data_IF_888674132342
#
_entry.id   IF_888674132342
#
_cell.length_a   1.000
_cell.length_b   1.000
_cell.length_c   1.000
_cell.angle_alpha   90.00
_cell.angle_beta   90.00
_cell.angle_gamma   90.00
#
_symmetry.space_group_name_H-M   'P 1'
#
loop_
_entity.id
_entity.type
_entity.pdbx_description
1 polymer ?
#
# COMPACT_ATOMS: atom_id res chain seq x y z
N UNK A 1 -24.22 -6.06 -17.94
CA UNK A 1 -24.92 -7.42 -16.81
C UNK A 1 -23.72 -8.21 -16.67
N UNK A 2 -22.23 -8.53 -16.31
CA UNK A 2 -21.26 -8.64 -16.22
C UNK A 2 -21.27 -10.48 -15.00
N UNK A 3 -20.20 -11.32 -16.40
CA UNK A 3 -20.53 -12.69 -15.80
C UNK A 3 -20.00 -13.00 -14.55
N UNK A 4 -21.12 -13.98 -13.60
CA UNK A 4 -20.62 -13.92 -12.76
C UNK A 4 -20.49 -15.49 -11.93
N UNK A 5 -20.14 -16.42 -14.01
CA UNK A 5 -19.84 -17.60 -14.08
C UNK A 5 -18.35 -18.05 -13.36
N UNK A 6 -17.33 -16.84 -13.62
CA UNK A 6 -15.74 -17.52 -13.29
C UNK A 6 -15.61 -17.34 -12.22
N UNK A 7 -16.28 -16.80 -11.20
CA UNK A 7 -15.82 -16.81 -9.56
C UNK A 7 -16.30 -17.78 -8.88
N UNK A 8 -17.06 -18.82 -9.37
CA UNK A 8 -17.32 -20.14 -8.49
C UNK A 8 -16.80 -21.29 -8.29
N UNK A 9 -15.58 -21.66 -9.18
CA UNK A 9 -14.49 -22.80 -9.20
C UNK A 9 -13.74 -22.49 -8.17
N UNK A 10 -13.37 -21.16 -7.87
CA UNK A 10 -12.31 -20.89 -7.13
C UNK A 10 -13.11 -20.57 -5.14
N UNK A 11 -14.07 -20.50 -5.55
CA UNK A 11 -14.56 -20.34 -3.83
C UNK A 11 -15.01 -21.67 -3.83
N UNK A 12 -15.41 -22.39 -3.90
CA UNK A 12 -15.57 -24.00 -4.24
C UNK A 12 -14.22 -24.63 -3.81
N UNK A 13 -12.98 -24.07 -4.26
CA UNK A 13 -11.90 -25.01 -3.64
C UNK A 13 -11.59 -24.41 -2.19
N UNK A 14 -11.57 -23.18 -1.96
CA UNK A 14 -11.54 -22.59 -0.44
C UNK A 14 -12.53 -23.10 0.53
N UNK A 15 -13.86 -23.29 0.08
CA UNK A 15 -14.58 -23.88 1.16
C UNK A 15 -14.65 -25.35 1.11
N UNK A 16 -14.04 -26.70 0.05
CA UNK A 16 -13.80 -27.56 0.01
C UNK A 16 -12.45 -27.85 0.76
N UNK A 17 -11.87 -26.87 0.96
CA UNK A 17 -10.44 -26.89 1.76
C UNK A 17 -10.48 -26.74 3.16
N UNK A 18 -11.58 -25.63 3.72
CA UNK A 18 -11.85 -25.53 4.90
C UNK A 18 -12.98 -26.79 5.62
N UNK A 19 -13.62 -27.85 4.44
CA UNK A 19 -14.73 -28.48 4.73
C UNK A 19 -16.27 -28.02 5.18
N UNK A 20 -16.23 -27.16 4.57
CA UNK A 20 -17.37 -25.87 5.02
C UNK A 20 -18.80 -26.14 3.99
N UNK A 21 -19.87 -25.94 4.16
CA UNK A 21 -20.93 -26.35 3.14
C UNK A 21 -20.89 -25.15 2.28
N UNK A 22 -21.84 -25.49 0.68
CA UNK A 22 -21.41 -24.92 -0.26
C UNK A 22 -22.46 -23.26 -0.13
N UNK A 23 -23.40 -22.99 1.32
CA UNK A 23 -23.94 -22.36 1.27
C UNK A 23 -23.66 -21.82 2.80
N UNK A 24 -22.46 -21.52 3.16
CA UNK A 24 -21.77 -21.03 4.08
C UNK A 24 -21.94 -19.77 4.41
N UNK A 25 -21.81 -19.00 5.45
CA UNK A 25 -22.22 -17.68 5.77
C UNK A 25 -21.19 -17.77 7.13
N UNK A 26 -20.14 -16.00 6.59
CA UNK A 26 -20.00 -15.51 5.67
C UNK A 26 -20.08 -15.63 4.24
N UNK A 27 -20.49 -15.83 3.53
CA UNK A 27 -19.88 -15.89 1.94
C UNK A 27 -18.42 -15.96 1.15
N UNK A 28 -17.42 -16.64 0.79
CA UNK A 28 -16.23 -16.02 -0.03
C UNK A 28 -16.50 -15.28 -1.32
N UNK A 29 -17.68 -14.93 -1.65
CA UNK A 29 -18.02 -14.05 -2.77
C UNK A 29 -18.75 -12.65 -2.43
N UNK A 30 -19.69 -12.88 -1.41
CA UNK A 30 -20.52 -11.73 -1.15
C UNK A 30 -20.20 -10.91 0.25
N UNK A 31 -19.20 -11.78 0.95
CA UNK A 31 -18.52 -11.07 2.13
C UNK A 31 -17.16 -11.84 2.31
N UNK A 32 -16.65 -11.47 1.39
CA UNK A 32 -15.27 -11.94 1.46
C UNK A 32 -14.27 -11.41 2.71
N UNK A 33 -14.68 -9.98 3.34
CA UNK A 33 -13.87 -9.27 3.95
C UNK A 33 -14.35 -9.79 5.68
N UNK A 34 -15.99 -10.32 6.02
CA UNK A 34 -16.22 -11.44 6.85
C UNK A 34 -15.28 -12.36 6.91
N UNK A 35 -15.53 -13.34 6.02
CA UNK A 35 -15.28 -14.91 5.55
C UNK A 35 -13.28 -14.40 5.87
N UNK A 36 -12.84 -13.60 5.09
CA UNK A 36 -11.53 -14.12 6.22
C UNK A 36 -11.00 -13.77 7.37
N UNK A 37 -12.25 -12.35 8.01
CA UNK A 37 -12.10 -12.27 8.80
C UNK A 37 -12.17 -13.34 10.28
N UNK A 38 -12.91 -14.79 9.27
CA UNK A 38 -13.03 -15.50 10.30
C UNK A 38 -11.61 -17.07 10.04
N UNK A 39 -11.23 -16.88 8.89
CA UNK A 39 -10.69 -17.91 7.70
C UNK A 39 -9.44 -17.69 7.75
N UNK A 40 -8.41 -16.40 7.94
CA UNK A 40 -7.45 -16.18 6.75
C UNK A 40 -6.58 -17.00 7.30
N UNK A 41 -6.54 -17.04 8.84
CA UNK A 41 -5.60 -17.86 9.53
C UNK A 41 -5.16 -19.54 8.70
N UNK A 42 -6.43 -20.52 8.58
CA UNK A 42 -6.78 -21.51 8.55
C UNK A 42 -5.99 -21.77 7.13
N UNK A 43 -6.60 -20.82 6.16
CA UNK A 43 -5.93 -20.72 4.38
C UNK A 43 -4.62 -20.56 4.14
N UNK A 44 -4.00 -21.70 3.20
CA UNK A 44 -2.87 -21.10 2.43
C UNK A 44 -2.90 -19.94 2.29
N UNK A 45 -1.40 -19.48 1.87
CA UNK A 45 -1.57 -18.56 0.58
C UNK A 45 -1.97 -18.47 -0.53
N UNK A 46 -2.02 -19.80 -1.03
CA UNK A 46 -2.55 -19.81 -2.56
C UNK A 46 -3.58 -19.79 -2.36
N UNK A 47 -4.78 -19.95 -1.60
CA UNK A 47 -6.30 -20.07 -1.68
C UNK A 47 -6.13 -18.67 -0.97
N UNK A 48 -5.56 -17.70 -0.44
CA UNK A 48 -5.98 -16.09 -0.07
C UNK A 48 -5.96 -15.17 -1.43
N UNK A 49 -4.45 -16.01 -1.84
CA UNK A 49 -4.42 -15.16 -3.17
C UNK A 49 -5.63 -14.75 -4.39
N UNK A 50 -6.66 -15.83 -3.93
CA UNK A 50 -8.12 -15.71 -4.80
C UNK A 50 -9.05 -14.90 -4.53
N UNK A 51 -8.90 -14.00 -3.65
CA UNK A 51 -9.37 -13.60 -2.73
C UNK A 51 -8.89 -11.85 -3.27
N UNK A 52 -7.97 -11.60 -4.23
CA UNK A 52 -6.79 -10.18 -4.36
C UNK A 52 -7.68 -9.23 -5.16
N UNK A 53 -8.58 -10.30 -6.54
CA UNK A 53 -9.88 -9.31 -7.54
C UNK A 53 -10.81 -9.32 -7.13
N UNK A 54 -11.21 -9.76 -5.77
CA UNK A 54 -12.17 -9.46 -5.20
C UNK A 54 -12.37 -8.65 -4.25
N UNK A 55 -11.10 -8.30 -3.38
CA UNK A 55 -10.70 -6.90 -2.49
C UNK A 55 -9.62 -6.54 -2.83
N UNK A 56 -9.73 -4.93 -2.51
CA UNK A 56 -8.53 -3.95 -3.11
C UNK A 56 -7.71 -3.87 -1.84
N UNK A 57 -6.50 -3.34 -1.84
CA UNK A 57 -5.76 -3.15 -0.85
C UNK A 57 -6.03 -2.31 0.45
N UNK A 58 -7.10 -1.44 0.40
CA UNK A 58 -7.90 -0.77 1.65
C UNK A 58 -9.06 -1.69 2.09
N UNK A 59 -9.65 -2.25 1.43
CA UNK A 59 -10.30 -3.38 2.30
C UNK A 59 -9.56 -4.20 2.96
N UNK A 60 -8.91 -4.89 2.33
CA UNK A 60 -7.87 -5.52 3.59
C UNK A 60 -7.58 -5.09 4.87
N UNK A 61 -7.47 -4.06 5.08
CA UNK A 61 -7.12 -3.47 6.11
C UNK A 61 -7.71 -3.42 7.00
N UNK A 62 -8.76 -3.80 7.03
CA UNK A 62 -10.04 -4.23 7.79
C UNK A 62 -10.20 -5.27 8.68
N UNK A 63 -8.97 -6.39 8.04
CA UNK A 63 -7.84 -7.71 8.41
C UNK A 63 -7.40 -6.79 9.71
N UNK A 64 -7.32 -6.91 10.73
CA UNK A 64 -5.99 -6.56 11.51
C UNK A 64 -4.73 -7.52 11.95
N UNK A 65 -4.62 -8.50 10.83
CA UNK A 65 -3.98 -8.90 10.58
C UNK A 65 -3.00 -8.87 9.23
N UNK A 66 -3.60 -8.22 8.33
CA UNK A 66 -2.93 -7.42 7.41
C UNK A 66 -1.99 -6.30 7.87
N UNK A 67 -3.49 -5.09 8.45
CA UNK A 67 -2.33 -3.79 8.90
C UNK A 67 -1.20 -4.41 9.68
N UNK A 68 -1.23 -5.38 10.29
CA UNK A 68 -0.11 -6.26 11.44
C UNK A 68 1.37 -7.00 10.43
N UNK A 69 0.59 -7.78 9.49
CA UNK A 69 1.88 -8.10 8.49
C UNK A 69 2.50 -6.61 7.45
N UNK A 70 1.73 -5.58 7.29
CA UNK A 70 2.20 -4.39 6.26
C UNK A 70 3.30 -3.86 7.59
N UNK A 71 2.63 -3.74 8.76
CA UNK A 71 3.59 -3.04 9.69
C UNK A 71 5.04 -3.65 10.22
N UNK A 72 4.98 -4.79 10.25
CA UNK A 72 6.18 -5.46 10.40
C UNK A 72 6.99 -5.72 8.48
N UNK A 73 6.54 -5.58 7.62
CA UNK A 73 7.49 -5.70 6.76
C UNK A 73 7.73 -4.65 6.43
N UNK A 74 7.00 -3.32 6.52
CA UNK A 74 7.47 -2.12 6.79
C UNK A 74 9.12 -1.98 7.76
N UNK A 75 8.91 -2.30 8.58
CA UNK A 75 9.66 -2.11 9.69
C UNK A 75 11.20 -2.89 9.29
N UNK A 76 10.76 -4.02 8.17
CA UNK A 76 12.17 -4.91 8.11
C UNK A 76 13.04 -4.31 6.79
N UNK A 77 12.38 -2.47 6.76
CA UNK A 77 13.00 -1.82 5.81
C UNK A 77 13.42 -2.54 4.66
N UNK A 78 12.33 -2.85 3.41
CA UNK A 78 12.32 -3.28 2.10
C UNK A 78 12.68 -2.55 1.27
N UNK A 79 13.79 -3.28 0.46
CA UNK A 79 14.50 -2.22 -0.27
C UNK A 79 13.62 -0.96 -1.19
N UNK A 80 12.30 -1.05 -1.48
CA UNK A 80 11.07 0.02 -2.47
C UNK A 80 10.93 0.94 -1.42
N UNK A 81 11.48 0.45 0.11
CA UNK A 81 10.82 1.80 1.11
C UNK A 81 12.01 2.36 1.29
N UNK A 82 13.42 2.47 1.15
CA UNK A 82 14.38 3.09 1.34
C UNK A 82 14.87 4.27 0.93
N UNK A 83 14.73 5.43 1.54
CA UNK A 83 14.89 6.71 0.98
C UNK A 83 15.42 7.04 -0.47
N UNK A 84 16.41 7.07 -1.50
CA UNK A 84 16.56 7.08 -2.98
C UNK A 84 15.81 6.11 -3.91
N UNK A 85 15.07 4.98 -3.45
CA UNK A 85 13.80 4.69 -4.45
C UNK A 85 12.75 5.51 -3.66
N UNK A 86 12.39 5.44 -2.72
CA UNK A 86 11.02 5.49 -2.67
C UNK A 86 11.00 7.31 -2.79
N UNK A 87 12.08 7.83 -2.49
CA UNK A 87 11.29 10.02 -3.00
C UNK A 87 11.01 9.52 -4.37
N UNK A 88 11.96 9.15 -5.39
CA UNK A 88 11.80 8.83 -6.55
C UNK A 88 10.27 8.08 -6.94
N UNK A 89 9.67 7.33 -6.30
CA UNK A 89 8.40 6.50 -6.41
C UNK A 89 7.07 7.38 -6.16
N UNK A 90 7.33 7.73 -4.71
CA UNK A 90 6.57 8.57 -3.77
C UNK A 90 6.66 9.93 -3.41
N UNK A 91 7.27 10.81 -4.73
CA UNK A 91 7.62 11.99 -4.67
C UNK A 91 6.49 12.84 -4.08
N UNK A 92 5.45 12.64 -4.24
CA UNK A 92 4.39 13.73 -4.04
C UNK A 92 3.97 12.99 -2.31
N UNK A 93 4.65 12.07 -1.58
CA UNK A 93 4.38 12.50 0.04
C UNK A 93 5.56 13.36 0.55
N UNK A 94 6.87 13.89 -0.35
CA UNK A 94 8.00 14.42 0.03
C UNK A 94 7.17 15.77 0.77
N UNK A 95 7.30 16.49 1.64
CA UNK A 95 7.22 17.22 2.47
C UNK A 95 7.63 18.49 1.64
N UNK A 96 6.59 19.95 1.34
CA UNK A 96 7.05 21.15 1.00
C UNK A 96 5.96 21.31 0.10
N UNK A 97 6.08 22.49 -0.73
CA UNK A 97 5.27 22.87 -1.96
C UNK A 97 5.63 22.09 -3.01
N UNK A 98 4.96 21.02 -3.08
CA UNK A 98 4.86 20.03 -4.81
C UNK A 98 6.04 19.38 -4.43
N UNK A 99 6.42 18.55 -3.14
CA UNK A 99 7.11 17.35 -2.95
C UNK A 99 8.25 17.27 -3.89
N UNK A 100 9.40 17.78 -4.41
CA UNK A 100 10.14 18.23 -5.15
C UNK A 100 10.08 17.99 -6.76
N UNK A 101 8.42 17.96 -7.07
CA UNK A 101 7.93 17.87 -8.73
C UNK A 101 8.77 18.77 -9.35
N UNK A 102 8.91 20.20 -8.81
CA UNK A 102 9.27 21.43 -9.60
C UNK A 102 10.79 21.28 -9.74
N UNK A 103 11.92 20.29 -8.45
CA UNK A 103 12.81 20.13 -8.92
C UNK A 103 13.12 19.26 -9.86
N UNK A 104 12.40 18.35 -9.63
CA UNK A 104 12.19 17.31 -11.21
C UNK A 104 12.05 18.12 -12.54
N UNK A 105 10.97 18.86 -11.93
CA UNK A 105 10.72 19.66 -13.43
C UNK A 105 11.85 20.64 -14.17
N UNK A 106 12.54 21.21 -12.98
CA UNK A 106 13.96 21.89 -13.29
C UNK A 106 15.19 21.28 -13.97
N UNK A 107 15.22 19.72 -13.37
CA UNK A 107 16.15 19.05 -13.77
C UNK A 107 15.86 18.30 -15.35
N UNK A 108 14.45 18.04 -15.89
CA UNK A 108 13.83 17.45 -17.00
C UNK A 108 13.91 18.82 -17.75
N UNK A 109 13.58 19.89 -17.61
CA UNK A 109 13.75 21.27 -18.17
C UNK A 109 15.49 21.68 -18.50
N UNK A 110 16.51 21.17 -17.69
CA UNK A 110 17.97 21.53 -17.87
C UNK A 110 18.45 20.08 -18.75
N UNK A 111 17.82 19.36 -18.49
CA UNK A 111 18.53 18.19 -19.47
C UNK A 111 17.86 18.23 -21.20
N UNK A 112 16.77 18.71 -20.99
CA UNK A 112 16.01 18.77 -22.59
C UNK A 112 16.72 19.86 -23.16
N UNK A 113 17.29 21.18 -22.65
CA UNK A 113 17.61 22.39 -22.93
C UNK A 113 18.66 21.99 -23.12
N UNK A 114 19.78 20.85 -22.65
CA UNK A 114 21.02 20.56 -23.15
C UNK A 114 21.13 19.43 -24.19
N UNK A 115 20.27 18.96 -24.36
CA UNK A 115 19.98 18.09 -25.44
C UNK A 115 19.84 18.68 -26.45
N UNK A 116 18.76 20.06 -26.50
CA UNK A 116 18.27 20.56 -27.62
C UNK A 116 19.32 21.10 -27.85
N UNK A 117 20.62 21.98 -27.05
CA UNK A 117 22.03 22.81 -27.69
C UNK A 117 23.12 21.86 -28.19
N UNK A 118 22.88 20.81 -27.62
CA UNK A 118 24.34 19.49 -27.85
C UNK A 118 23.66 19.03 -29.34
N UNK A 119 22.52 18.24 -29.16
CA UNK A 119 22.29 16.54 -30.01
C UNK A 119 21.29 17.14 -31.11
N UNK A 120 20.36 18.24 -30.77
CA UNK A 120 19.53 18.31 -31.95
C UNK A 120 19.84 18.69 -33.34
N UNK A 121 20.42 19.59 -33.45
CA UNK A 121 21.11 19.57 -34.78
C UNK A 121 23.30 19.41 -34.95
N UNK A 122 23.53 18.16 -34.23
CA UNK A 122 24.68 17.69 -34.19
C UNK A 122 25.74 18.67 -34.22
N UNK A 123 25.69 19.64 -33.53
CA UNK A 123 26.46 20.57 -32.83
C UNK A 123 26.55 21.78 -33.50
N UNK A 124 26.14 22.02 -34.74
CA UNK A 124 25.98 23.29 -35.71
C UNK A 124 25.32 24.36 -34.75
N UNK A 125 26.35 25.13 -34.03
CA UNK A 125 25.94 26.35 -33.12
C UNK A 125 26.32 27.44 -34.08
N UNK A 126 25.90 27.23 -35.14
CA UNK A 126 25.84 28.75 -36.09
C UNK A 126 24.89 29.30 -36.46
N UNK A 127 23.56 28.98 -35.51
CA UNK A 127 22.15 29.94 -34.86
C UNK A 127 21.99 30.06 -33.83
N UNK A 128 21.36 31.56 -33.62
CA UNK A 128 21.07 32.08 -32.43
C UNK A 128 19.19 31.38 -32.29
N UNK A 129 18.97 30.57 -33.25
CA UNK A 129 17.98 30.32 -33.05
C UNK A 129 17.67 28.89 -32.44
N UNK A 130 18.67 28.15 -32.21
CA UNK A 130 18.69 27.06 -31.48
C UNK A 130 18.64 27.19 -30.26
N UNK A 131 19.56 27.99 -29.54
CA UNK A 131 19.37 28.18 -28.48
C UNK A 131 17.75 28.81 -27.41
N UNK A 132 17.31 29.35 -28.77
CA UNK A 132 16.01 29.74 -28.43
C UNK A 132 14.94 28.78 -28.41
N UNK A 133 15.19 27.90 -29.19
CA UNK A 133 14.72 26.14 -29.24
C UNK A 133 14.82 25.97 -27.93
N UNK A 134 16.12 25.76 -27.44
CA UNK A 134 16.22 25.01 -26.06
C UNK A 134 15.30 26.10 -24.99
N UNK A 135 15.83 26.95 -25.25
CA UNK A 135 14.70 27.85 -24.54
C UNK A 135 13.39 27.53 -24.06
N UNK A 136 12.54 27.75 -25.21
CA UNK A 136 11.39 27.26 -25.26
C UNK A 136 10.83 26.15 -25.22
N UNK A 137 11.34 25.07 -25.42
CA UNK A 137 11.78 23.50 -24.95
C UNK A 137 11.60 23.60 -23.12
N UNK A 138 11.96 24.08 -22.64
CA UNK A 138 12.83 23.80 -21.42
C UNK A 138 11.52 24.83 -20.63
N UNK A 139 11.05 25.32 -21.33
CA UNK A 139 9.88 26.54 -20.57
C UNK A 139 8.52 25.68 -20.77
N UNK A 140 8.42 24.92 -21.99
CA UNK A 140 7.05 24.00 -22.57
C UNK A 140 7.12 22.44 -21.45
N UNK A 141 7.96 22.11 -20.98
CA UNK A 141 8.38 20.95 -20.32
C UNK A 141 7.67 21.43 -18.89
N UNK A 142 8.41 22.73 -18.16
CA UNK A 142 7.98 23.35 -17.04
C UNK A 142 6.24 23.50 -16.75
N UNK A 143 5.98 24.38 -18.06
CA UNK A 143 4.44 24.09 -17.76
C UNK A 143 3.60 22.57 -17.84
N UNK A 144 4.10 21.62 -18.93
CA UNK A 144 3.48 20.28 -18.66
C UNK A 144 3.29 19.91 -17.74
N UNK A 145 4.98 19.86 -16.70
CA UNK A 145 4.68 19.16 -15.26
C UNK A 145 3.66 20.16 -14.34
N UNK A 146 4.55 21.57 -14.30
CA UNK A 146 3.16 22.23 -13.57
C UNK A 146 1.32 21.70 -13.89
N UNK A 147 0.92 21.53 -15.05
CA UNK A 147 -0.33 20.96 -15.06
C UNK A 147 -0.39 19.49 -14.69
N UNK A 148 0.38 18.49 -14.58
CA UNK A 148 0.38 17.01 -13.82
C UNK A 148 0.30 17.64 -12.36
N UNK A 149 1.13 18.41 -12.07
CA UNK A 149 1.28 19.21 -10.35
C UNK A 149 -0.91 19.17 -9.95
N UNK A 150 -0.94 20.11 -10.94
CA UNK A 150 -2.35 20.36 -10.29
C UNK A 150 -3.13 19.65 -10.50
N UNK A 151 -3.49 18.46 -11.60
CA UNK A 151 -4.25 17.61 -11.14
C UNK A 151 -3.95 16.32 -10.39
N UNK A 152 -2.59 16.30 -9.60
CA UNK A 152 -2.15 15.07 -8.59
C UNK A 152 -3.13 16.15 -7.51
N UNK A 153 -2.13 17.36 -6.99
CA UNK A 153 -3.53 18.03 -6.18
C UNK A 153 -4.39 17.89 -6.20
N UNK A 154 -5.57 17.99 -7.27
CA UNK A 154 -6.93 17.87 -7.18
C UNK A 154 -7.39 15.99 -7.06
N UNK A 155 -6.63 15.15 -7.39
CA UNK A 155 -6.68 13.80 -7.26
C UNK A 155 -6.57 13.96 -5.55
N UNK A 156 -5.62 14.36 -5.35
CA UNK A 156 -5.42 14.22 -3.78
C UNK A 156 -5.89 14.15 -2.92
N UNK A 157 -6.74 15.76 -3.13
CA UNK A 157 -7.60 16.76 -2.33
C UNK A 157 -9.16 15.42 -2.24
N UNK A 158 -9.45 15.32 -3.38
CA UNK A 158 -10.67 14.14 -3.68
C UNK A 158 -10.40 12.54 -3.01
N UNK A 159 -9.32 12.27 -2.64
CA UNK A 159 -8.61 10.96 -2.10
C UNK A 159 -8.84 11.12 -0.10
N UNK A 160 -8.56 12.54 0.20
CA UNK A 160 -8.93 13.15 1.20
C UNK A 160 -10.27 13.15 2.01
N UNK A 161 -10.98 13.37 0.96
CA UNK A 161 -12.34 13.86 0.99
C UNK A 161 -12.92 12.45 0.99
N UNK A 162 -12.25 11.30 0.36
CA UNK A 162 -12.87 10.35 0.04
C UNK A 162 -12.57 9.03 1.86
N UNK A 163 -12.09 10.07 2.87
CA UNK A 163 -11.62 9.46 4.31
C UNK A 163 -12.45 9.85 5.22
N UNK A 164 -13.49 8.71 5.56
CA UNK A 164 -14.66 9.10 5.80
C UNK A 164 -14.14 9.52 7.68
N UNK A 165 -14.76 10.84 7.75
CA UNK A 165 -14.61 11.20 8.91
C UNK A 165 -15.29 10.57 10.29
N UNK A 166 -14.22 9.91 11.03
CA UNK A 166 -14.40 9.43 12.13
C UNK A 166 -14.53 10.78 13.51
N UNK A 167 -14.89 11.56 13.81
CA UNK A 167 -15.11 12.41 14.86
C UNK A 167 -13.89 12.17 15.62
N UNK A 168 -13.03 12.59 15.39
CA UNK A 168 -11.54 13.19 16.72
C UNK A 168 -11.69 14.52 15.96
N UNK A 169 -12.18 15.37 17.44
CA UNK A 169 -11.19 16.82 17.63
C UNK A 169 -10.41 17.40 17.37
N UNK A 170 -9.76 17.53 16.03
CA UNK A 170 -8.58 17.80 15.99
C UNK A 170 -8.21 19.26 14.63
N UNK A 171 -8.75 20.23 15.50
CA UNK A 171 -8.54 21.57 15.03
C UNK A 171 -7.31 21.99 15.08
N UNK A 172 -6.09 21.18 14.91
CA UNK A 172 -4.57 21.24 15.56
C UNK A 172 -4.06 20.85 14.44
N UNK A 173 -4.44 19.69 13.76
CA UNK A 173 -3.71 19.00 12.57
C UNK A 173 -3.99 20.10 11.13
N UNK A 174 -4.98 20.69 11.10
CA UNK A 174 -4.82 21.48 9.82
C UNK A 174 -3.71 23.13 10.28
N UNK A 175 -3.76 23.49 11.60
CA UNK A 175 -3.24 24.67 11.61
C UNK A 175 -1.50 23.86 11.70
N UNK A 176 -0.86 22.76 11.53
CA UNK A 176 0.12 22.19 11.51
C UNK A 176 0.54 22.21 10.60
N UNK A 177 -0.21 21.59 9.55
CA UNK A 177 -0.05 21.46 8.13
C UNK A 177 0.56 22.80 7.14
N UNK A 178 -0.13 23.41 7.81
CA UNK A 178 0.08 25.21 7.11
C UNK A 178 1.28 25.88 7.64
N UNK A 179 1.28 25.39 9.23
CA UNK A 179 2.56 25.80 9.82
C UNK A 179 3.69 25.24 9.89
N UNK A 180 4.22 23.78 9.36
CA UNK A 180 5.15 23.31 8.12
C UNK A 180 5.51 23.74 7.49
N UNK A 181 5.01 24.83 6.54
CA UNK A 181 6.20 25.65 5.80
C UNK A 181 6.88 26.48 6.09
N UNK A 182 7.35 26.44 7.09
CA UNK A 182 8.76 26.57 7.89
C UNK A 182 9.89 25.29 7.22
N UNK A 183 10.84 25.95 6.80
CA UNK A 183 11.91 25.20 6.13
C UNK A 183 12.54 23.90 6.97
N UNK A 184 11.81 22.80 7.06
CA UNK A 184 12.07 21.84 8.01
C UNK A 184 13.78 21.23 7.39
N UNK A 185 14.50 20.84 8.40
CA UNK A 185 15.62 20.64 8.26
C UNK A 185 15.55 19.14 7.33
N UNK A 186 16.37 18.71 6.64
CA UNK A 186 16.79 17.55 5.71
C UNK A 186 16.20 16.42 6.52
N UNK A 187 16.84 16.53 7.81
CA UNK A 187 16.27 15.00 8.66
C UNK A 187 14.58 15.10 8.98
N UNK A 188 13.83 16.11 9.92
CA UNK A 188 12.55 16.13 9.69
C UNK A 188 11.95 15.82 8.69
N UNK A 189 12.37 16.62 7.07
CA UNK A 189 11.81 16.24 6.27
C UNK A 189 11.53 14.72 5.55
N UNK A 190 12.74 13.52 6.22
CA UNK A 190 12.81 12.68 5.72
C UNK A 190 11.89 11.69 6.79
N UNK A 191 11.48 12.16 8.08
CA UNK A 191 11.34 11.35 9.16
C UNK A 191 9.47 11.97 8.73
N UNK A 192 9.04 12.77 8.43
CA UNK A 192 7.79 13.18 8.26
C UNK A 192 7.31 12.23 6.95
N UNK A 193 8.06 12.31 6.03
CA UNK A 193 7.92 11.38 4.48
C UNK A 193 8.08 9.39 4.89
N UNK A 194 9.18 9.65 5.96
CA UNK A 194 8.84 8.16 6.14
C UNK A 194 7.07 7.52 6.77
N UNK A 195 6.86 9.09 7.99
CA UNK A 195 5.73 8.72 8.92
C UNK A 195 4.78 8.30 7.08
N UNK A 196 4.30 9.49 6.76
CA UNK A 196 4.00 9.59 5.78
C UNK A 196 3.53 8.13 4.52
N UNK A 197 4.70 7.65 4.27
CA UNK A 197 4.89 6.51 3.43
C UNK A 197 4.47 5.24 4.36
N UNK A 198 4.95 5.25 5.63
CA UNK A 198 4.11 4.06 6.52
C UNK A 198 2.71 4.33 6.66
N UNK A 199 2.17 5.13 7.15
CA UNK A 199 0.80 5.57 7.25
C UNK A 199 -0.02 4.77 5.65
N UNK A 200 0.57 5.12 4.52
CA UNK A 200 -0.01 5.25 3.31
C UNK A 200 -0.25 4.16 2.91
N UNK A 201 1.17 3.10 2.91
CA UNK A 201 0.85 1.52 3.14
C UNK A 201 0.34 0.78 3.84
N UNK A 202 0.47 0.86 5.36
CA UNK A 202 -0.47 -0.02 6.39
C UNK A 202 -1.85 0.30 5.78
N UNK A 203 -2.86 1.57 5.04
CA UNK A 203 -3.97 1.79 5.02
C UNK A 203 -4.21 1.03 3.33
N UNK A 204 -3.38 0.60 3.08
CA UNK A 204 -3.49 0.32 1.44
C UNK A 204 -4.09 1.73 0.46
N UNK A 205 -2.85 2.35 0.89
CA UNK A 205 -3.20 3.74 -0.22
C UNK A 205 -2.23 3.92 -1.21
N UNK A 206 -1.46 2.85 -1.49
CA UNK A 206 -0.58 3.08 -2.11
C UNK A 206 -0.34 2.51 -3.82
N UNK A 207 -2.23 2.25 -4.17
CA UNK A 207 -2.59 1.34 -5.48
C UNK A 207 -1.66 2.06 -6.72
N UNK A 208 -1.37 0.58 -7.10
CA UNK A 208 -0.50 0.21 -8.52
C UNK A 208 0.79 0.38 -8.19
N UNK A 209 1.65 1.55 -7.18
CA UNK A 209 2.73 1.24 -7.40
C UNK A 209 3.20 0.53 -6.42
N UNK A 210 2.75 -0.17 -5.11
CA UNK A 210 3.29 -1.43 -4.39
C UNK A 210 2.39 -2.84 -4.88
N UNK A 211 3.08 -3.66 -4.34
CA UNK A 211 2.85 -5.75 -4.52
C UNK A 211 2.45 -5.32 -2.87
N UNK A 212 0.71 -5.46 -2.60
CA UNK A 212 0.26 -5.86 -1.69
C UNK A 212 0.06 -6.91 -1.41
N UNK A 213 -0.74 -7.78 -2.82
CA UNK A 213 -0.31 -9.30 -2.62
C UNK A 213 0.73 -10.42 -2.13
N UNK A 214 1.60 -9.54 -2.70
CA UNK A 214 3.38 -10.33 -1.74
C UNK A 214 3.25 -9.73 -0.45
N UNK A 215 2.77 -8.95 0.43
CA UNK A 215 2.57 -8.61 1.93
C UNK A 215 1.31 -9.50 2.79
N UNK A 216 0.50 -9.07 2.16
CA UNK A 216 -0.82 -9.40 3.00
C UNK A 216 -1.13 -10.74 3.02
N UNK A 217 -0.86 -11.19 2.58
CA UNK A 217 -1.06 -13.27 1.72
C UNK A 217 0.58 -14.04 2.93
N UNK A 218 1.53 -12.75 2.80
CA UNK A 218 2.61 -13.59 3.37
C UNK A 218 2.45 -13.94 4.98
N UNK A 219 2.45 -15.10 5.67
CA UNK A 219 2.41 -15.74 6.43
C UNK A 219 3.38 -15.34 7.33
N UNK A 220 4.79 -15.50 7.12
CA UNK A 220 6.05 -14.86 7.50
C UNK A 220 6.23 -13.68 8.82
N UNK A 221 5.22 -12.83 8.64
CA UNK A 221 4.59 -11.72 9.26
C UNK A 221 3.78 -11.72 10.20
N UNK A 222 3.24 -12.91 10.36
CA UNK A 222 2.39 -12.93 11.00
C UNK A 222 3.36 -13.84 12.52
N UNK A 223 3.02 -13.04 13.64
CA UNK A 223 3.89 -13.21 15.42
C UNK A 223 3.52 -14.61 16.09
N UNK A 224 2.34 -15.26 15.61
CA UNK A 224 2.08 -16.06 16.59
C UNK A 224 1.82 -17.71 15.99
N UNK A 225 2.73 -17.75 14.42
CA UNK A 225 2.68 -19.01 13.79
C UNK A 225 3.06 -19.91 14.38
N UNK A 226 4.19 -19.51 15.55
CA UNK A 226 4.93 -20.39 16.31
C UNK A 226 4.28 -21.05 17.61
N UNK A 227 3.62 -20.14 18.12
CA UNK A 227 2.83 -19.43 19.27
C UNK A 227 1.53 -20.30 19.48
N UNK A 228 0.70 -20.36 18.36
CA UNK A 228 -0.55 -20.94 18.57
C UNK A 228 -0.32 -22.61 18.07
N UNK A 229 0.78 -22.64 17.56
CA UNK A 229 1.12 -24.29 17.06
C UNK A 229 1.64 -25.05 18.55
N UNK A 230 2.76 -24.44 18.95
CA UNK A 230 3.33 -24.41 20.49
C UNK A 230 2.08 -24.60 21.70
N UNK A 231 1.32 -23.59 21.93
CA UNK A 231 0.02 -23.77 22.70
C UNK A 231 -1.04 -24.80 22.39
N UNK A 232 -1.16 -25.17 20.84
CA UNK A 232 -2.19 -26.32 20.70
C UNK A 232 -1.57 -27.48 20.90
N UNK A 233 0.30 -27.75 21.03
CA UNK A 233 0.64 -29.09 21.67
C UNK A 233 0.39 -29.65 22.86
N UNK A 234 0.82 -28.02 23.71
CA UNK A 234 0.35 -28.55 25.15
C UNK A 234 -1.19 -28.34 25.80
N UNK A 235 -1.79 -28.02 24.83
CA UNK A 235 -3.46 -28.30 25.13
C UNK A 235 -3.96 -30.16 24.81
N UNK A 236 -3.29 -30.51 23.69
CA UNK A 236 -3.24 -31.93 23.47
C UNK A 236 -3.28 -33.23 24.63
N UNK A 237 -2.49 -32.41 25.76
CA UNK A 237 -1.64 -33.54 26.21
C UNK A 237 -1.70 -33.54 27.75
N UNK A 238 -3.08 -32.16 28.12
CA UNK A 238 -3.83 -32.38 29.32
C UNK A 238 -5.07 -32.88 29.57
N UNK A 239 -5.67 -33.50 28.00
CA UNK A 239 -7.06 -33.86 28.28
C UNK A 239 -6.84 -35.85 27.80
N UNK A 240 -6.16 -36.23 28.39
CA UNK A 240 -5.99 -37.64 28.24
C UNK A 240 -6.97 -38.13 29.27
N UNK A 241 -8.08 -38.91 28.68
CA UNK A 241 -9.53 -39.61 29.57
C UNK A 241 -8.98 -40.34 30.54
N UNK A 242 -9.58 -39.68 32.05
CA UNK A 242 -9.83 -40.11 33.14
C UNK A 242 -11.39 -41.26 33.17
N UNK A 243 -10.55 -42.13 32.20
CA UNK A 243 -11.97 -43.12 32.01
C UNK A 243 -12.21 -43.84 32.81
N UNK A 244 -12.93 -44.02 33.74
CA UNK A 244 -13.95 -44.94 34.34
C UNK A 244 -13.51 -46.28 35.05
N UNK A 245 -12.41 -46.64 36.14
CA UNK A 245 -12.62 -47.84 37.06
C UNK A 245 -13.09 -47.14 38.79
N UNK A 246 -14.42 -47.91 38.84
CA UNK A 246 -15.19 -49.20 38.82
C UNK A 246 -16.80 -48.87 39.45
N UNK A 247 -17.14 -49.89 38.80
CA UNK A 247 -18.79 -50.23 39.21
C UNK A 247 -18.60 -50.91 40.08
N UNK A 248 -19.42 -50.96 41.44
CA UNK A 248 -20.02 -52.25 41.91
C UNK A 248 -19.62 -52.91 43.17
N UNK A 249 -20.18 -53.02 44.60
CA UNK A 249 -20.62 -53.71 44.65
C UNK A 249 -20.76 -53.40 46.05
N UNK A 250 -22.39 -53.85 46.79
CA UNK A 250 -22.85 -54.02 48.06
C UNK A 250 -23.44 -53.00 48.92
#
# INVERSE_FOLDING_TARGET
MADTTQSEPHVLAVLKYLGLPKDYTPSPVEQPEEFLAQHMRSLPRDLLALFSPSINAKQRTKLPAIRNRRLRYFDSSPPEFRLPGAKATFSSLWPGPVGNMQDVARGEAKDEKEWADKEFMEGRTEGRQVGKLGELLGTWTEEREAERARDLRRLQREAEEAVPEEEEDTDDEEAAEAAAQEELSPREAEELFKRRLKERFIYGLLEGLVDYDGVDWDEKWDPNLDRDEEERWFDDEEESPATNLTQSAD
#
